data_IF_593365051967
#
_entry.id   IF_593365051967
#
_cell.length_a   1.000
_cell.length_b   1.000
_cell.length_c   1.000
_cell.angle_alpha   90.00
_cell.angle_beta   90.00
_cell.angle_gamma   90.00
#
_symmetry.space_group_name_H-M   'P 1'
#
loop_
_entity.id
_entity.type
_entity.pdbx_description
1 polymer ?
#
# COMPACT_ATOMS: atom_id res chain seq x y z
N UNK A 1 60.93 67.94 -83.83
CA UNK A 1 61.10 66.44 -84.72
C UNK A 1 61.23 65.57 -83.98
N UNK A 2 60.05 64.90 -84.11
CA UNK A 2 59.78 63.06 -83.38
C UNK A 2 59.46 63.18 -81.95
N UNK A 3 58.03 63.11 -81.77
CA UNK A 3 57.64 61.87 -81.14
C UNK A 3 58.29 60.75 -80.62
N UNK A 4 57.52 60.15 -79.35
CA UNK A 4 56.96 59.28 -79.45
C UNK A 4 57.07 58.98 -77.48
N UNK A 5 55.77 58.42 -77.22
CA UNK A 5 55.61 57.68 -76.39
C UNK A 5 55.62 57.66 -74.80
N UNK A 6 54.67 57.79 -73.53
CA UNK A 6 54.01 56.73 -73.89
C UNK A 6 52.40 56.92 -72.49
N UNK A 7 51.77 56.30 -73.43
CA UNK A 7 50.26 56.40 -72.46
C UNK A 7 50.28 54.89 -71.77
N UNK A 8 50.05 54.95 -70.06
CA UNK A 8 49.37 54.51 -69.50
C UNK A 8 49.58 54.75 -68.44
N UNK A 9 48.87 56.04 -67.80
CA UNK A 9 48.26 56.06 -66.47
C UNK A 9 46.71 56.84 -66.00
N UNK A 10 45.76 54.93 -66.40
CA UNK A 10 44.58 55.85 -66.32
C UNK A 10 43.33 54.28 -66.25
N UNK A 11 44.19 53.22 -65.41
CA UNK A 11 43.94 51.89 -64.99
C UNK A 11 43.31 51.93 -63.45
N UNK A 12 42.71 52.49 -62.86
CA UNK A 12 42.38 51.95 -61.61
C UNK A 12 41.05 52.87 -61.41
N UNK A 13 39.78 53.27 -61.63
CA UNK A 13 38.89 53.98 -61.16
C UNK A 13 37.18 53.09 -61.93
N UNK A 14 36.90 52.25 -62.03
CA UNK A 14 35.65 51.26 -63.08
C UNK A 14 35.42 50.16 -62.33
N UNK A 15 35.34 49.81 -61.05
CA UNK A 15 34.69 48.68 -60.54
C UNK A 15 34.43 48.77 -59.23
N UNK A 16 33.14 49.66 -59.44
CA UNK A 16 32.15 49.91 -58.52
C UNK A 16 31.13 50.92 -59.00
N UNK A 17 30.34 50.77 -59.69
CA UNK A 17 28.71 51.11 -59.80
C UNK A 17 28.73 50.61 -61.10
N UNK A 18 27.74 49.42 -61.00
CA UNK A 18 26.41 49.13 -61.82
C UNK A 18 25.45 48.62 -60.55
N UNK A 19 24.90 49.33 -60.58
CA UNK A 19 23.76 49.02 -59.61
C UNK A 19 22.47 50.33 -59.68
N UNK A 20 21.83 50.02 -61.39
CA UNK A 20 20.77 50.79 -61.07
C UNK A 20 20.07 50.01 -61.91
N UNK A 21 18.72 49.57 -60.94
CA UNK A 21 17.56 48.81 -61.73
C UNK A 21 16.58 50.00 -62.73
N UNK A 22 16.91 49.47 -63.67
CA UNK A 22 16.05 50.20 -65.10
C UNK A 22 15.18 49.21 -64.97
N UNK A 23 13.96 49.26 -64.88
CA UNK A 23 12.49 48.28 -64.60
C UNK A 23 12.07 48.59 -66.21
N UNK A 24 12.61 47.91 -67.26
CA UNK A 24 12.29 47.65 -68.40
C UNK A 24 11.13 46.19 -68.26
N UNK A 25 9.90 46.30 -68.55
CA UNK A 25 9.17 44.94 -68.50
C UNK A 25 9.39 44.41 -69.69
N UNK A 26 10.57 43.53 -69.59
CA UNK A 26 10.97 42.80 -70.72
C UNK A 26 11.15 41.50 -70.49
N UNK A 27 11.70 40.38 -71.27
CA UNK A 27 11.63 39.22 -71.06
C UNK A 27 12.76 38.40 -69.61
N UNK A 28 14.03 39.51 -69.48
CA UNK A 28 14.46 39.38 -68.44
C UNK A 28 13.75 39.41 -67.24
N UNK A 29 13.03 40.11 -66.84
CA UNK A 29 12.54 40.16 -65.57
C UNK A 29 11.28 38.89 -65.61
N UNK A 30 10.59 38.41 -66.89
CA UNK A 30 10.15 36.95 -66.66
C UNK A 30 11.52 35.87 -66.15
N UNK A 31 12.65 36.11 -67.14
CA UNK A 31 13.41 35.15 -65.88
C UNK A 31 14.07 35.48 -64.90
N UNK A 32 14.29 36.35 -64.57
CA UNK A 32 14.23 37.06 -62.61
C UNK A 32 12.96 36.45 -61.96
N UNK A 33 11.79 36.19 -62.49
CA UNK A 33 10.55 35.76 -61.85
C UNK A 33 11.26 34.05 -61.87
N UNK A 34 11.10 33.41 -62.84
CA UNK A 34 11.50 32.21 -62.95
C UNK A 34 12.64 31.96 -62.01
N UNK A 35 13.74 32.18 -62.35
CA UNK A 35 15.14 31.90 -61.19
C UNK A 35 14.64 31.84 -59.70
N UNK A 36 13.77 33.14 -59.66
CA UNK A 36 13.30 33.17 -57.79
C UNK A 36 12.29 32.24 -57.49
N UNK A 37 11.22 31.88 -58.41
CA UNK A 37 9.94 30.59 -58.23
C UNK A 37 11.00 29.61 -58.04
N UNK A 38 12.18 29.25 -59.01
CA UNK A 38 12.98 27.78 -58.70
C UNK A 38 13.46 27.95 -57.35
N UNK A 39 14.12 29.25 -57.03
CA UNK A 39 14.98 29.36 -55.57
C UNK A 39 14.61 29.08 -54.76
N UNK A 40 12.48 29.68 -54.34
CA UNK A 40 11.71 29.29 -53.43
C UNK A 40 11.45 27.76 -53.70
N UNK A 41 11.39 27.58 -54.42
CA UNK A 41 10.39 25.69 -54.43
C UNK A 41 12.02 24.97 -54.57
N UNK A 42 12.99 25.21 -54.78
CA UNK A 42 14.26 24.59 -53.81
C UNK A 42 14.29 24.79 -52.55
N UNK A 43 14.33 26.07 -51.91
CA UNK A 43 14.22 26.39 -50.65
C UNK A 43 13.63 26.05 -49.87
N UNK A 44 12.21 26.05 -49.95
CA UNK A 44 11.12 25.73 -49.33
C UNK A 44 11.62 23.47 -48.51
N UNK A 45 11.35 23.19 -49.33
CA UNK A 45 11.76 21.68 -48.55
C UNK A 45 13.79 21.70 -48.09
N UNK A 46 14.46 22.50 -48.26
CA UNK A 46 15.86 22.08 -47.69
C UNK A 46 16.02 22.92 -46.69
N UNK A 47 14.99 24.09 -46.25
CA UNK A 47 15.06 24.95 -45.15
C UNK A 47 13.69 25.16 -44.70
N UNK A 48 12.95 25.81 -45.12
CA UNK A 48 11.55 25.79 -43.98
C UNK A 48 11.09 24.06 -43.69
N UNK A 49 11.17 23.02 -44.28
CA UNK A 49 10.65 21.83 -43.90
C UNK A 49 11.44 21.60 -42.59
N UNK A 50 12.96 21.52 -42.51
CA UNK A 50 13.45 20.84 -41.43
C UNK A 50 13.64 21.96 -40.08
N UNK A 51 13.66 23.24 -40.72
CA UNK A 51 13.10 24.66 -39.56
C UNK A 51 11.99 23.81 -38.34
N UNK A 52 10.70 23.82 -39.24
CA UNK A 52 9.93 23.57 -38.92
C UNK A 52 9.98 22.00 -37.93
N UNK A 53 10.35 21.01 -38.60
CA UNK A 53 10.67 19.73 -38.05
C UNK A 53 11.37 19.60 -36.55
N UNK A 54 12.29 20.87 -36.73
CA UNK A 54 13.00 20.90 -35.51
C UNK A 54 12.44 21.64 -33.97
N UNK A 55 11.58 22.70 -34.78
CA UNK A 55 10.73 22.99 -33.66
C UNK A 55 9.65 22.20 -32.94
N UNK A 56 9.12 21.65 -34.24
CA UNK A 56 7.95 21.06 -33.38
C UNK A 56 8.80 19.47 -32.71
N UNK A 57 9.60 19.04 -32.89
CA UNK A 57 10.69 17.83 -32.09
C UNK A 57 10.90 18.63 -31.13
N UNK A 58 11.61 19.56 -31.03
CA UNK A 58 11.66 20.39 -29.19
C UNK A 58 10.69 20.77 -28.58
N UNK A 59 9.23 20.79 -29.21
CA UNK A 59 8.52 21.47 -28.47
C UNK A 59 7.78 19.94 -27.74
N UNK A 60 7.82 18.48 -29.16
CA UNK A 60 7.26 17.45 -28.15
C UNK A 60 8.35 17.10 -27.63
N UNK A 61 9.64 17.24 -27.30
CA UNK A 61 10.87 16.48 -26.79
C UNK A 61 10.19 17.39 -25.75
N UNK A 62 9.54 18.38 -25.32
CA UNK A 62 9.83 19.11 -23.64
C UNK A 62 8.42 18.94 -23.15
N UNK A 63 7.05 19.28 -23.98
CA UNK A 63 6.32 18.98 -23.52
C UNK A 63 6.29 17.32 -23.23
N UNK A 64 6.91 16.08 -23.77
CA UNK A 64 6.58 14.98 -23.84
C UNK A 64 6.59 14.86 -22.72
N UNK A 65 8.31 15.38 -22.69
CA UNK A 65 8.93 14.79 -21.14
C UNK A 65 8.41 15.40 -20.01
N UNK A 66 8.02 16.04 -19.86
CA UNK A 66 6.86 16.74 -19.13
C UNK A 66 5.73 16.29 -18.67
N UNK A 67 4.99 15.42 -19.50
CA UNK A 67 3.30 14.79 -19.72
C UNK A 67 3.93 13.76 -19.01
N UNK A 68 5.14 12.98 -19.78
CA UNK A 68 5.75 11.88 -19.11
C UNK A 68 6.03 11.68 -17.50
N UNK A 69 7.04 12.95 -16.78
CA UNK A 69 6.97 12.88 -15.66
C UNK A 69 5.68 13.12 -14.28
N UNK A 70 4.70 13.95 -15.29
CA UNK A 70 3.81 14.53 -14.41
C UNK A 70 2.78 12.73 -14.25
N UNK A 71 2.66 12.00 -15.90
CA UNK A 71 2.51 10.58 -15.28
C UNK A 71 2.77 10.14 -14.34
N UNK A 72 4.21 10.02 -14.46
CA UNK A 72 4.66 9.09 -13.71
C UNK A 72 4.87 9.71 -12.17
N UNK A 73 4.66 10.61 -11.93
CA UNK A 73 4.85 11.16 -10.30
C UNK A 73 2.68 10.38 -10.29
N UNK A 74 2.05 11.15 -10.92
CA UNK A 74 0.54 10.83 -10.33
C UNK A 74 0.25 9.08 -10.11
N UNK A 75 1.07 8.50 -11.12
CA UNK A 75 1.08 6.61 -10.83
C UNK A 75 2.09 6.79 -9.83
N UNK A 76 2.86 6.89 -9.09
CA UNK A 76 3.43 7.01 -7.96
C UNK A 76 2.70 7.39 -6.72
N UNK A 77 2.15 8.40 -6.79
CA UNK A 77 1.25 8.99 -6.18
C UNK A 77 -0.13 7.93 -5.62
N UNK A 78 -0.94 7.54 -6.82
CA UNK A 78 -1.75 6.55 -6.78
C UNK A 78 -1.28 5.20 -6.06
N UNK A 79 0.25 4.79 -6.59
CA UNK A 79 0.59 3.36 -5.78
C UNK A 79 0.94 3.75 -4.29
N UNK A 80 1.60 5.16 -4.27
CA UNK A 80 1.45 5.11 -2.84
C UNK A 80 0.06 5.51 -2.03
N UNK A 81 -0.50 5.86 -2.81
CA UNK A 81 -2.01 6.05 -1.86
C UNK A 81 -2.43 4.63 -1.71
N UNK A 82 -2.47 3.78 -3.21
CA UNK A 82 -3.20 2.33 -2.10
C UNK A 82 -1.85 1.49 -1.30
N UNK A 83 -1.25 1.92 -1.35
CA UNK A 83 -0.22 0.77 -0.61
C UNK A 83 -0.46 1.66 0.76
N UNK A 84 -0.59 2.84 1.18
CA UNK A 84 -1.43 3.15 2.10
C UNK A 84 -2.39 2.58 2.69
N UNK A 85 -3.38 2.41 1.83
CA UNK A 85 -4.82 2.00 1.85
C UNK A 85 -5.05 0.96 2.30
N UNK A 86 -4.22 -0.13 1.64
CA UNK A 86 -3.78 -1.88 2.17
C UNK A 86 -2.83 -1.99 3.72
N UNK A 87 -2.06 -0.87 3.97
CA UNK A 87 -1.67 -0.91 4.89
C UNK A 87 -2.80 -0.56 6.17
N UNK A 88 -3.44 0.33 6.04
CA UNK A 88 -4.22 0.82 7.02
C UNK A 88 -5.87 0.02 7.01
N UNK A 89 -5.90 -0.90 5.86
CA UNK A 89 -6.83 -2.25 6.09
C UNK A 89 -6.53 -3.07 6.97
N UNK A 90 -5.72 -3.68 6.42
CA UNK A 90 -4.48 -4.89 7.06
C UNK A 90 -4.52 -4.76 8.69
N UNK A 91 -4.14 -3.18 9.03
CA UNK A 91 -4.12 -2.85 10.47
C UNK A 91 -5.54 -3.08 11.14
N UNK A 92 -6.40 -2.76 10.58
CA UNK A 92 -7.90 -2.19 11.15
C UNK A 92 -8.56 -3.95 11.25
N UNK A 93 -8.12 -4.85 10.33
CA UNK A 93 -8.60 -6.19 9.66
C UNK A 93 -8.06 -6.69 11.29
N UNK A 94 -6.28 -6.55 11.17
CA UNK A 94 -5.99 -7.22 12.52
C UNK A 94 -5.93 -7.00 13.26
N UNK A 95 -6.57 -5.63 14.06
CA UNK A 95 -6.97 -5.32 14.75
C UNK A 95 -7.98 -5.73 15.41
N UNK A 96 -9.43 -6.50 14.72
CA UNK A 96 -10.45 -6.39 14.49
C UNK A 96 -10.38 -8.07 14.94
N UNK A 97 -9.17 -8.74 14.34
CA UNK A 97 -9.13 -10.44 14.54
C UNK A 97 -8.85 -10.42 15.63
N UNK A 98 -7.82 -9.41 16.43
CA UNK A 98 -7.34 -10.11 17.74
C UNK A 98 -8.61 -9.64 18.09
N UNK A 99 -9.13 -8.38 18.70
CA UNK A 99 -10.32 -7.90 19.30
C UNK A 99 -11.33 -9.15 19.53
N UNK A 100 -11.69 -9.78 18.19
CA UNK A 100 -12.51 -11.11 18.33
C UNK A 100 -12.16 -12.23 19.13
N UNK A 101 -10.41 -12.65 19.04
CA UNK A 101 -10.12 -13.54 19.25
C UNK A 101 -10.29 -13.46 21.25
N UNK A 102 -9.86 -12.37 21.41
CA UNK A 102 -9.35 -11.75 22.89
C UNK A 102 -11.34 -11.51 23.58
N UNK A 103 -12.57 -11.14 22.83
CA UNK A 103 -13.44 -11.75 23.22
C UNK A 103 -13.87 -12.79 23.48
N UNK A 104 -13.61 -13.76 22.27
CA UNK A 104 -13.63 -15.27 22.24
C UNK A 104 -13.17 -16.09 23.58
N UNK A 105 -11.99 -15.65 23.65
CA UNK A 105 -11.41 -16.04 24.43
C UNK A 105 -11.90 -16.17 26.43
N UNK A 106 -12.02 -14.85 26.34
CA UNK A 106 -12.60 -14.07 27.66
C UNK A 106 -14.03 -14.99 27.69
N UNK A 107 -14.84 -15.39 26.90
CA UNK A 107 -15.85 -15.92 26.88
C UNK A 107 -15.80 -17.42 27.20
N UNK A 108 -14.91 -18.07 26.36
CA UNK A 108 -14.76 -19.57 26.57
C UNK A 108 -13.80 -19.33 28.12
N UNK A 109 -13.26 -18.79 28.79
CA UNK A 109 -12.62 -18.44 30.18
C UNK A 109 -13.84 -18.63 31.17
N UNK A 110 -14.97 -17.47 30.97
CA UNK A 110 -16.08 -17.24 31.68
C UNK A 110 -16.75 -18.40 31.71
N UNK A 111 -17.08 -19.25 30.52
CA UNK A 111 -17.69 -20.63 30.29
C UNK A 111 -17.39 -21.77 31.11
N UNK A 112 -15.95 -22.03 30.90
CA UNK A 112 -14.90 -22.58 31.52
C UNK A 112 -15.04 -22.74 32.78
N UNK A 113 -15.17 -21.32 33.61
CA UNK A 113 -14.87 -21.03 34.93
C UNK A 113 -16.46 -21.48 35.49
N UNK A 114 -17.35 -21.20 34.70
CA UNK A 114 -18.55 -20.94 35.10
C UNK A 114 -19.25 -22.76 35.51
N UNK A 115 -18.53 -23.77 34.66
CA UNK A 115 -18.67 -25.24 34.48
C UNK A 115 -17.67 -25.60 35.38
N UNK A 116 -17.10 -25.05 35.37
CA UNK A 116 -15.66 -25.76 36.83
C UNK A 116 -16.60 -25.41 38.26
N UNK A 117 -16.85 -24.31 38.64
CA UNK A 117 -17.43 -23.50 39.91
C UNK A 117 -19.07 -24.54 40.37
N UNK A 118 -20.01 -24.76 38.68
CA UNK A 118 -20.95 -25.77 38.73
C UNK A 118 -20.33 -27.30 39.62
N UNK A 119 -19.29 -27.80 38.75
CA UNK A 119 -18.97 -29.11 38.89
C UNK A 119 -18.14 -29.19 40.13
N UNK A 120 -17.63 -28.23 41.15
CA UNK A 120 -17.16 -28.12 42.04
C UNK A 120 -18.13 -27.94 43.50
N UNK A 121 -19.72 -27.24 43.41
CA UNK A 121 -20.64 -27.15 44.24
C UNK A 121 -21.24 -28.38 44.11
N UNK A 122 -21.44 -29.03 43.05
CA UNK A 122 -22.07 -30.54 43.01
C UNK A 122 -21.21 -31.51 43.95
N UNK A 123 -20.07 -31.60 43.29
CA UNK A 123 -19.05 -32.12 44.18
C UNK A 123 -18.95 -32.83 45.78
N UNK A 124 -18.95 -30.78 45.93
CA UNK A 124 -18.84 -30.45 47.44
C UNK A 124 -20.01 -31.17 47.92
N UNK A 125 -21.30 -30.60 47.57
CA UNK A 125 -22.75 -31.24 47.95
C UNK A 125 -22.87 -32.92 47.95
N UNK A 126 -22.44 -33.31 47.21
CA UNK A 126 -22.04 -34.96 47.04
C UNK A 126 -21.61 -35.49 48.38
N UNK A 127 -20.13 -35.23 48.49
CA UNK A 127 -19.19 -35.42 49.67
C UNK A 127 -19.73 -34.30 51.13
N UNK A 128 -20.85 -33.55 51.30
CA UNK A 128 -21.35 -33.30 52.20
C UNK A 128 -22.29 -34.44 52.74
N UNK A 129 -23.01 -35.07 51.62
CA UNK A 129 -24.24 -35.66 52.10
C UNK A 129 -23.50 -37.24 51.92
N UNK A 130 -22.08 -37.36 51.32
CA UNK A 130 -21.63 -39.19 51.98
C UNK A 130 -21.10 -38.76 53.35
N UNK A 131 -20.40 -37.56 53.79
CA UNK A 131 -20.01 -37.62 55.24
C UNK A 131 -21.14 -37.56 56.45
N UNK A 132 -22.56 -37.15 55.88
CA UNK A 132 -23.69 -37.34 56.69
C UNK A 132 -24.38 -37.89 56.73
N UNK A 133 -24.38 -38.92 55.89
CA UNK A 133 -24.75 -40.56 55.45
C UNK A 133 -23.42 -41.27 56.66
N UNK A 134 -22.44 -41.54 56.62
CA UNK A 134 -21.40 -42.05 57.17
C UNK A 134 -21.28 -42.15 58.61
N UNK A 135 -21.31 -40.50 58.86
CA UNK A 135 -21.63 -40.17 60.39
C UNK A 135 -23.24 -40.65 60.68
N UNK A 136 -24.05 -40.71 60.08
CA UNK A 136 -25.47 -41.69 60.70
C UNK A 136 -25.37 -42.87 60.84
N UNK A 137 -24.58 -43.37 59.82
CA UNK A 137 -24.24 -45.00 60.09
C UNK A 137 -23.14 -45.62 61.25
N UNK A 138 -21.82 -44.43 61.43
CA UNK A 138 -21.10 -44.60 62.39
C UNK A 138 -21.83 -44.58 63.61
N UNK A 139 -22.55 -43.54 63.87
CA UNK A 139 -23.44 -43.31 65.30
C UNK A 139 -24.33 -44.30 65.57
N UNK A 140 -24.74 -44.92 64.85
CA UNK A 140 -25.76 -46.46 64.26
C UNK A 140 -25.13 -47.27 65.14
N UNK A 141 -23.91 -47.88 64.53
CA UNK A 141 -22.68 -48.44 64.79
C UNK A 141 -22.81 -48.35 66.52
N UNK A 142 -22.35 -47.27 67.02
CA UNK A 142 -21.23 -46.87 67.96
C UNK A 142 -22.86 -46.85 69.31
N UNK A 143 -24.07 -46.59 68.77
CA UNK A 143 -25.23 -47.29 69.49
C UNK A 143 -25.79 -48.32 69.83
N UNK A 144 -25.53 -49.63 69.01
CA UNK A 144 -25.35 -51.31 69.15
C UNK A 144 -24.15 -51.29 69.81
N UNK A 145 -23.01 -51.10 69.81
CA UNK A 145 -21.52 -51.54 70.63
C UNK A 145 -21.72 -51.42 72.04
N UNK A 146 -22.46 -49.55 72.22
CA UNK A 146 -22.61 -49.22 73.39
C UNK A 146 -23.54 -49.72 74.88
N UNK A 147 -24.56 -50.48 73.56
CA UNK A 147 -25.17 -51.41 74.33
C UNK A 147 -25.45 -53.26 74.62
N UNK A 148 -23.59 -52.91 73.84
CA UNK A 148 -23.30 -54.48 74.20
C UNK A 148 -22.72 -54.50 75.83
N UNK A 149 -21.68 -53.33 75.05
CA UNK A 149 -20.51 -53.08 76.29
C UNK A 149 -21.51 -52.86 77.62
N UNK A 150 -22.34 -52.26 77.41
CA UNK A 150 -23.66 -51.95 78.62
C UNK A 150 -23.80 -53.25 79.13
N UNK A 151 -24.46 -53.96 78.24
CA UNK A 151 -24.66 -55.52 79.03
C UNK A 151 -23.53 -56.64 79.74
N UNK A 152 -22.53 -56.43 78.99
CA UNK A 152 -21.26 -57.01 79.41
C UNK A 152 -20.81 -56.48 80.76
N UNK A 153 -20.79 -55.27 80.68
CA UNK A 153 -20.45 -54.60 82.22
C UNK A 153 -21.30 -54.85 83.31
N UNK A 154 -23.03 -54.83 82.74
CA UNK A 154 -23.64 -55.22 83.96
C UNK A 154 -23.75 -56.60 84.36
N UNK A 155 -23.43 -57.28 83.43
CA UNK A 155 -22.94 -58.43 83.48
C UNK A 155 -21.83 -59.15 84.39
N UNK A 156 -20.60 -58.49 84.72
CA UNK A 156 -19.89 -58.29 84.98
C UNK A 156 -19.80 -58.17 86.04
N UNK A 157 -20.37 -57.22 86.84
CA UNK A 157 -20.90 -56.30 88.12
C UNK A 157 -21.71 -56.91 89.07
N UNK A 158 -22.72 -57.83 88.25
CA UNK A 158 -23.59 -58.70 88.49
C UNK A 158 -23.92 -59.80 89.09
N UNK A 159 -22.59 -60.81 88.39
CA UNK A 159 -21.79 -62.11 88.42
C UNK A 159 -22.44 -62.81 87.94
N UNK A 160 -23.65 -62.63 86.99
CA UNK A 160 -24.71 -63.85 86.68
C UNK A 160 -25.24 -63.11 84.92
N UNK A 161 -24.74 -63.68 83.61
CA UNK A 161 -25.00 -63.51 82.53
C UNK A 161 -26.51 -62.77 82.45
N UNK A 162 -26.55 -61.76 82.30
CA UNK A 162 -28.73 -61.41 82.30
C UNK A 162 -28.78 -61.51 80.49
N UNK A 163 -29.10 -62.56 79.97
CA UNK A 163 -30.17 -62.22 78.54
C UNK A 163 -31.98 -61.48 78.88
N UNK A 164 -31.72 -60.53 77.86
CA UNK A 164 -32.76 -60.25 77.74
C UNK A 164 -32.58 -58.93 76.80
#
# INVERSE_FOLDING_TARGET
>A
MSLLSVSNLTASSAAFAEGGVTVDLDASLLVQIVIFVVLIVVLKPTLFDPMMRLFEEREKRIEGTRREATKEDERSAKALAKYEAILAKARESGAAERDALRADGAKKEADLMARVRGTTAETLEEGRAGIAAEAKAARQQLKSDASALGREIAGRVLGREVSL
#
